data_IF_480736061709
#
_entry.id   IF_480736061709
#
_cell.length_a   1.000
_cell.length_b   1.000
_cell.length_c   1.000
_cell.angle_alpha   90.00
_cell.angle_beta   90.00
_cell.angle_gamma   90.00
#
_symmetry.space_group_name_H-M   'P 1'
#
loop_
_entity.id
_entity.type
_entity.pdbx_description
1 polymer ?
#
# COMPACT_ATOMS: atom_id res chain seq x y z
N UNK A 1 17.91 16.25 -9.43
CA UNK A 1 17.57 14.69 -9.26
C UNK A 1 18.17 13.93 -9.66
N UNK A 2 18.85 12.97 -9.07
CA UNK A 2 20.12 12.09 -9.70
C UNK A 2 19.09 11.37 -10.47
N UNK A 3 19.69 10.78 -11.62
CA UNK A 3 18.89 10.27 -12.28
C UNK A 3 18.79 8.12 -12.35
N UNK A 4 17.89 8.11 -11.84
CA UNK A 4 18.00 6.87 -11.42
C UNK A 4 17.36 5.71 -13.14
N UNK A 5 17.31 7.24 -14.42
CA UNK A 5 16.01 6.31 -15.51
C UNK A 5 17.50 5.49 -16.21
N UNK A 6 18.91 5.34 -15.64
CA UNK A 6 19.64 4.66 -16.08
C UNK A 6 19.88 3.22 -15.79
N UNK A 7 19.17 2.73 -14.57
CA UNK A 7 19.11 1.75 -14.26
C UNK A 7 18.17 1.01 -14.74
N UNK A 8 18.07 -0.43 -15.22
CA UNK A 8 16.89 -1.76 -15.52
C UNK A 8 16.03 -1.23 -14.40
N UNK A 9 14.66 -1.54 -15.35
CA UNK A 9 13.25 -1.45 -14.62
C UNK A 9 13.46 -2.01 -13.35
N UNK A 10 13.67 -3.27 -13.01
CA UNK A 10 14.13 -3.89 -11.93
C UNK A 10 15.41 -3.35 -10.64
N UNK A 11 15.66 -2.50 -11.37
CA UNK A 11 16.69 -1.94 -10.16
C UNK A 11 16.18 -0.24 -10.16
N UNK A 12 15.43 0.28 -10.64
CA UNK A 12 14.25 1.29 -10.39
C UNK A 12 13.79 1.17 -9.52
N UNK A 13 13.83 1.98 -8.19
CA UNK A 13 12.93 2.09 -7.13
C UNK A 13 12.61 1.25 -6.54
N UNK A 14 12.57 0.89 -5.21
CA UNK A 14 11.58 0.30 -4.38
C UNK A 14 9.92 0.68 -4.26
N UNK A 15 9.06 -0.55 -4.99
CA UNK A 15 7.82 -0.13 -4.47
C UNK A 15 7.27 -1.36 -3.75
N UNK A 16 6.74 -1.28 -2.42
CA UNK A 16 6.32 -1.94 -1.90
C UNK A 16 4.83 -2.87 -2.20
N UNK A 17 4.69 -4.15 -2.12
CA UNK A 17 3.84 -5.50 -2.90
C UNK A 17 2.31 -4.86 -1.73
N UNK A 18 1.16 -3.96 -2.29
CA UNK A 18 0.09 -3.53 -1.73
C UNK A 18 -0.62 -5.17 -1.27
N UNK A 19 -0.98 -5.50 -0.21
CA UNK A 19 -1.71 -6.80 0.01
C UNK A 19 -2.81 -6.64 0.67
N UNK A 20 -4.07 -7.11 0.50
CA UNK A 20 -4.88 -7.34 1.07
C UNK A 20 -6.58 -8.71 0.83
N UNK A 21 -7.59 -8.38 1.35
CA UNK A 21 -8.68 -9.48 1.33
C UNK A 21 -9.81 -8.89 0.48
N UNK A 22 -10.19 -8.98 -0.30
CA UNK A 22 -11.78 -8.47 -0.62
C UNK A 22 -12.89 -9.56 -0.92
N UNK A 23 -13.31 -9.31 -0.25
CA UNK A 23 -14.86 -10.27 -0.30
C UNK A 23 -15.74 -10.33 -1.20
N UNK A 24 -15.63 -9.33 -2.37
CA UNK A 24 -16.41 -9.09 -3.21
C UNK A 24 -15.86 -8.63 -4.55
N UNK A 25 -16.19 -8.67 -5.48
CA UNK A 25 -15.12 -7.92 -6.42
C UNK A 25 -15.31 -6.51 -6.24
N UNK A 26 -13.90 -6.19 -5.86
CA UNK A 26 -14.07 -4.89 -5.22
C UNK A 26 -12.74 -3.80 -5.89
N UNK A 27 -13.36 -2.44 -5.78
CA UNK A 27 -12.42 -1.50 -6.56
C UNK A 27 -10.50 -1.04 -5.03
N UNK A 28 -9.83 -1.48 -5.87
CA UNK A 28 -8.43 -1.22 -4.79
C UNK A 28 -7.96 -0.19 -5.24
N UNK A 29 -8.01 0.52 -4.66
CA UNK A 29 -7.34 2.19 -4.79
C UNK A 29 -6.07 2.59 -3.85
N UNK A 30 -5.22 2.88 -4.32
CA UNK A 30 -4.36 3.12 -4.07
C UNK A 30 -3.48 4.54 -3.76
N UNK A 31 -3.23 5.63 -2.68
CA UNK A 31 -3.11 6.94 -2.55
C UNK A 31 -2.12 7.12 -2.12
N UNK A 32 -1.15 8.15 -2.34
CA UNK A 32 -0.07 8.08 -1.86
C UNK A 32 -0.07 10.16 -1.55
N UNK A 33 0.40 10.65 -0.69
CA UNK A 33 0.50 11.91 -0.38
C UNK A 33 -1.36 12.48 -0.80
N UNK A 34 -2.48 12.05 -0.97
CA UNK A 34 -4.08 12.26 -1.51
C UNK A 34 -3.86 12.27 -3.00
N UNK A 35 -2.89 11.71 -3.40
CA UNK A 35 -3.08 11.16 -5.16
C UNK A 35 -3.04 9.43 -5.78
N UNK A 36 -4.20 9.48 -6.03
CA UNK A 36 -4.56 7.83 -6.67
C UNK A 36 -3.60 7.74 -7.51
N UNK A 37 -2.34 6.71 -6.53
CA UNK A 37 -1.50 6.45 -7.97
C UNK A 37 -1.66 4.79 -8.39
N UNK A 38 -2.70 4.18 -8.26
CA UNK A 38 -3.21 2.84 -8.72
C UNK A 38 -4.57 2.61 -8.27
N UNK A 39 -5.42 2.17 -9.32
CA UNK A 39 -6.75 2.21 -9.31
C UNK A 39 -6.84 0.63 -10.04
N UNK A 40 -7.49 -0.64 -9.31
CA UNK A 40 -8.05 -1.47 -10.18
C UNK A 40 -9.06 -2.52 -9.49
N UNK A 41 -9.72 -3.11 -10.26
CA UNK A 41 -10.59 -4.07 -9.54
C UNK A 41 -9.91 -5.49 -9.42
N UNK A 42 -10.60 -5.95 -8.36
CA UNK A 42 -10.04 -7.26 -7.53
C UNK A 42 -10.99 -8.48 -7.49
N UNK A 43 -10.86 -9.60 -7.88
CA UNK A 43 -11.64 -10.19 -7.53
C UNK A 43 -11.99 -10.71 -6.12
N UNK A 44 -13.09 -11.27 -5.37
CA UNK A 44 -12.97 -11.96 -4.12
C UNK A 44 -11.96 -12.89 -3.93
N UNK A 45 -11.33 -12.18 -2.63
CA UNK A 45 -10.40 -13.25 -2.08
C UNK A 45 -9.09 -12.72 -1.73
N UNK A 46 -7.77 -13.29 -1.59
CA UNK A 46 -6.61 -12.76 -1.38
C UNK A 46 -5.99 -12.02 -2.68
N UNK A 47 -5.69 -10.45 -2.47
CA UNK A 47 -4.66 -9.95 -3.76
C UNK A 47 -3.79 -9.21 -3.38
N UNK A 48 -2.44 -9.27 -4.14
CA UNK A 48 -1.16 -8.92 -4.06
C UNK A 48 -0.87 -7.47 -5.36
N UNK A 49 -1.14 -6.57 -5.03
CA UNK A 49 -0.35 -5.65 -6.05
C UNK A 49 1.03 -5.45 -6.18
N UNK A 50 1.71 -5.57 -6.87
CA UNK A 50 3.01 -6.05 -7.25
C UNK A 50 3.15 -5.14 -8.33
N UNK A 51 2.83 -4.33 -9.02
CA UNK A 51 3.18 -3.41 -10.37
C UNK A 51 2.91 -2.15 -9.89
N UNK A 52 3.27 -1.66 -8.82
CA UNK A 52 3.11 -0.21 -8.41
C UNK A 52 4.29 0.34 -8.89
N UNK A 53 4.10 1.63 -9.63
CA UNK A 53 5.59 2.35 -10.13
C UNK A 53 6.23 2.92 -9.01
N UNK A 54 7.26 2.57 -8.77
CA UNK A 54 8.01 3.39 -7.57
C UNK A 54 7.92 4.88 -7.65
N UNK A 55 7.63 5.45 -6.58
CA UNK A 55 6.80 7.14 -6.75
C UNK A 55 8.03 7.69 -6.05
N UNK A 56 9.03 8.69 -6.51
CA UNK A 56 10.17 9.32 -6.30
C UNK A 56 9.76 10.53 -4.56
N UNK A 57 8.11 9.82 -4.11
CA UNK A 57 8.45 11.35 -2.74
C UNK A 57 7.89 9.81 -1.97
N UNK A 58 8.27 10.31 -0.86
CA UNK A 58 8.44 9.55 0.38
C UNK A 58 6.67 10.06 0.76
N UNK A 59 6.16 8.56 1.60
CA UNK A 59 4.64 8.78 1.90
C UNK A 59 4.27 7.19 2.42
N UNK A 60 3.44 7.58 3.01
CA UNK A 60 2.85 5.97 3.44
C UNK A 60 1.33 6.11 2.03
N UNK A 61 1.60 4.63 1.91
CA UNK A 61 -0.10 4.42 0.67
C UNK A 61 -1.12 4.17 1.69
N UNK A 62 -1.87 5.34 1.45
CA UNK A 62 -3.45 4.94 1.94
C UNK A 62 -3.99 3.37 0.92
N UNK A 63 -4.28 2.63 1.18
CA UNK A 63 -5.50 1.96 0.56
C UNK A 63 -6.55 1.69 0.54
N UNK A 64 -7.30 1.96 0.08
CA UNK A 64 -9.09 1.42 0.05
C UNK A 64 -9.41 0.63 -0.74
N UNK A 65 -10.09 -0.47 0.25
CA UNK A 65 -10.78 -1.34 -1.01
C UNK A 65 -12.35 -1.08 -0.93
N UNK A 66 -12.92 -0.42 -1.49
CA UNK A 66 -14.40 -0.68 -1.85
C UNK A 66 -15.22 -1.89 -2.46
N UNK A 67 -15.70 -2.56 -1.44
CA UNK A 67 -16.54 -3.87 -1.66
C UNK A 67 -17.75 -3.41 -2.68
N UNK A 68 -18.39 -4.49 -3.31
CA UNK A 68 -19.52 -4.43 -4.22
C UNK A 68 -20.58 -3.59 -3.65
N UNK A 69 -20.91 -3.79 -2.25
CA UNK A 69 -22.03 -2.94 -1.87
C UNK A 69 -21.92 -2.24 -1.28
N UNK A 70 -21.04 -1.07 -1.78
CA UNK A 70 -20.16 -0.11 -1.25
C UNK A 70 -19.44 0.40 0.11
N UNK A 71 -19.36 -0.65 0.53
CA UNK A 71 -18.26 -0.81 2.10
C UNK A 71 -16.83 -0.61 1.89
N UNK A 72 -16.68 0.09 2.55
CA UNK A 72 -14.57 0.67 2.46
C UNK A 72 -13.90 0.14 3.58
N UNK A 73 -13.02 -0.83 3.30
CA UNK A 73 -11.54 -1.06 3.85
C UNK A 73 -11.02 0.04 3.47
N UNK A 74 -9.70 0.45 4.80
CA UNK A 74 -9.26 1.28 4.61
C UNK A 74 -8.01 0.68 5.45
N UNK A 75 -6.43 0.81 5.03
CA UNK A 75 -5.39 0.53 5.67
C UNK A 75 -4.52 1.29 5.47
N UNK A 76 -3.35 1.39 5.96
CA UNK A 76 -2.05 2.40 5.27
C UNK A 76 -0.96 1.26 5.04
N UNK A 77 -0.50 0.83 3.98
CA UNK A 77 0.57 0.50 3.50
C UNK A 77 1.84 1.49 4.13
N UNK A 78 2.77 1.08 5.16
CA UNK A 78 4.08 1.47 5.24
C UNK A 78 5.25 1.50 3.62
N UNK A 79 5.40 2.99 2.88
CA UNK A 79 6.11 3.02 2.13
C UNK A 79 7.22 4.08 2.66
N UNK A 80 8.14 3.07 3.17
CA UNK A 80 9.28 4.46 3.01
C UNK A 80 10.50 3.77 2.49
N UNK A 81 10.77 4.61 1.68
CA UNK A 81 11.84 3.98 0.81
C UNK A 81 13.05 3.98 1.84
N UNK A 82 13.58 2.99 1.50
CA UNK A 82 14.91 2.66 2.97
C UNK A 82 15.61 4.12 2.47
N UNK A 83 15.78 4.76 3.72
CA UNK A 83 17.13 5.57 3.51
C UNK A 83 18.20 5.00 2.48
N UNK A 84 18.17 4.97 1.20
CA UNK A 84 19.31 4.59 0.33
C UNK A 84 20.50 4.74 1.09
N UNK A 85 21.17 3.84 1.29
CA UNK A 85 22.47 3.77 2.00
C UNK A 85 23.66 4.50 0.78
N UNK A 86 23.71 6.08 1.02
CA UNK A 86 24.84 5.74 -0.21
C UNK A 86 26.19 5.70 -0.20
N UNK A 87 26.93 5.19 -1.34
CA UNK A 87 27.92 5.11 -1.50
C UNK A 87 28.97 6.20 -1.13
N UNK A 88 30.03 6.44 -0.19
CA UNK A 88 31.48 7.15 -0.06
C UNK A 88 31.30 8.59 -1.24
N UNK A 89 31.07 9.82 -0.37
CA UNK A 89 30.83 10.81 -1.80
C UNK A 89 30.20 11.18 -2.61
N UNK A 90 28.83 10.31 -2.18
CA UNK A 90 27.68 10.60 -3.46
C UNK A 90 26.98 11.39 -2.45
N UNK A 91 26.40 12.45 -3.26
CA UNK A 91 25.43 13.14 -3.17
C UNK A 91 24.04 13.00 -3.85
N UNK A 92 23.01 12.72 -2.99
CA UNK A 92 21.85 12.58 -3.43
C UNK A 92 21.03 13.78 -3.67
N UNK A 93 20.36 14.81 -4.23
CA UNK A 93 19.86 15.90 -3.83
C UNK A 93 18.25 15.88 -4.76
N UNK A 94 17.07 16.57 -3.94
CA UNK A 94 16.10 16.39 -4.97
C UNK A 94 15.60 17.74 -4.19
N UNK A 95 15.18 18.84 -4.89
CA UNK A 95 14.22 20.15 -4.66
C UNK A 95 12.88 19.89 -5.54
N UNK A 96 11.84 20.20 -4.72
CA UNK A 96 10.48 20.06 -5.66
C UNK A 96 9.61 21.33 -4.91
N UNK A 97 8.94 21.85 -5.66
CA UNK A 97 8.29 23.24 -5.65
C UNK A 97 6.61 22.78 -6.14
N UNK A 98 5.68 23.34 -5.18
CA UNK A 98 4.18 23.08 -6.02
C UNK A 98 3.13 23.56 -5.36
N UNK A 99 2.18 23.27 -4.99
CA UNK A 99 1.13 23.46 -4.17
C UNK A 99 0.27 22.30 -3.89
N UNK A 100 0.23 22.04 -2.28
CA UNK A 100 -0.46 20.84 -1.73
C UNK A 100 -1.87 20.36 -2.58
N UNK A 101 -2.43 18.93 -2.71
CA UNK A 101 -3.71 19.61 -3.07
C UNK A 101 -4.28 17.98 -2.13
N UNK A 102 -5.57 17.62 -1.87
CA UNK A 102 -6.10 17.13 -1.01
C UNK A 102 -7.22 16.59 -1.33
N UNK A 103 -7.80 15.65 -1.40
CA UNK A 103 -9.57 14.78 -1.42
C UNK A 103 -10.03 14.79 0.07
N UNK A 104 -9.63 15.78 1.11
CA UNK A 104 -10.40 16.21 2.05
C UNK A 104 -10.78 17.82 1.80
N UNK A 105 -12.18 17.41 1.96
CA UNK A 105 -12.72 18.96 1.60
C UNK A 105 -12.59 20.02 3.36
N UNK A 106 -12.62 20.91 2.57
CA UNK A 106 -11.89 21.68 3.53
C UNK A 106 -10.02 21.59 3.88
N UNK A 107 -9.85 20.81 3.84
CA UNK A 107 -8.67 20.80 3.71
C UNK A 107 -7.82 22.69 3.40
N UNK A 108 -6.35 22.38 3.29
CA UNK A 108 -5.54 23.73 3.35
C UNK A 108 -5.02 23.47 1.54
N UNK A 109 -4.51 24.05 1.13
CA UNK A 109 -3.82 23.83 0.15
C UNK A 109 -2.50 25.01 -0.25
N UNK A 110 -1.98 24.79 0.74
CA UNK A 110 -0.38 25.82 0.83
C UNK A 110 0.35 25.52 -0.34
N UNK A 111 1.12 26.18 -0.65
CA UNK A 111 2.16 26.74 -1.85
C UNK A 111 3.69 26.05 -0.90
N UNK A 112 4.53 25.25 -1.40
CA UNK A 112 5.33 24.92 -0.64
C UNK A 112 6.16 24.58 -1.49
N UNK A 113 8.09 24.56 -1.47
CA UNK A 113 8.77 24.64 -0.99
C UNK A 113 10.00 23.41 -0.55
N UNK A 114 10.29 22.34 -1.11
CA UNK A 114 10.99 21.56 0.10
C UNK A 114 12.44 21.02 -0.93
N UNK A 115 13.48 20.86 -0.15
CA UNK A 115 14.70 20.46 -0.01
C UNK A 115 15.07 18.81 0.29
N UNK A 116 16.02 17.79 0.06
CA UNK A 116 16.25 17.07 0.40
C UNK A 116 17.82 16.43 0.11
N UNK A 117 18.50 15.85 0.98
CA UNK A 117 19.97 15.81 0.65
C UNK A 117 19.74 14.19 1.04
N UNK A 118 20.90 13.93 0.63
CA UNK A 118 21.58 12.43 1.36
C UNK A 118 23.27 12.50 0.93
N UNK A 119 23.89 12.17 1.61
CA UNK A 119 24.89 12.14 1.51
C UNK A 119 25.84 10.93 2.05
N UNK A 120 26.49 10.42 1.31
CA UNK A 120 27.82 9.27 1.78
C UNK A 120 28.93 9.25 2.20
N UNK A 121 28.91 9.30 3.85
CA UNK A 121 29.90 9.67 4.48
C UNK A 121 30.78 7.92 4.51
N UNK A 122 32.40 7.96 5.05
CA UNK A 122 33.20 6.85 5.20
C UNK A 122 32.56 6.02 6.36
N UNK A 123 33.01 4.93 6.05
CA UNK A 123 32.33 3.82 7.09
C UNK A 123 30.88 3.12 6.65
N UNK A 124 30.22 3.04 5.95
CA UNK A 124 29.17 2.88 5.42
C UNK A 124 28.26 3.53 6.22
N UNK A 125 28.34 4.99 6.35
CA UNK A 125 27.61 5.73 7.22
C UNK A 125 27.00 6.78 5.79
N UNK A 126 25.41 7.11 6.07
CA UNK A 126 24.71 8.10 5.42
C UNK A 126 24.14 9.05 6.49
N UNK A 127 24.53 10.70 5.79
CA UNK A 127 24.07 11.33 6.32
C UNK A 127 22.56 12.15 5.63
N UNK A 128 21.50 12.14 6.15
CA UNK A 128 20.35 12.74 5.33
C UNK A 128 19.46 13.96 5.85
N UNK A 129 19.05 14.72 5.22
CA UNK A 129 17.76 15.37 5.68
C UNK A 129 17.47 16.01 4.72
N UNK A 130 16.27 17.45 5.10
CA UNK A 130 15.67 18.30 4.24
C UNK A 130 14.86 18.92 4.89
N UNK A 131 14.17 19.86 4.12
CA UNK A 131 13.44 21.21 5.14
C UNK A 131 12.14 21.04 4.01
N UNK A 132 11.21 21.57 4.63
CA UNK A 132 10.25 22.24 4.03
C UNK A 132 9.77 23.48 4.33
N UNK A 133 9.06 24.27 3.09
CA UNK A 133 8.70 25.63 3.38
C UNK A 133 7.74 25.46 2.59
N UNK A 134 6.48 26.22 3.86
CA UNK A 134 5.56 26.75 3.27
C UNK A 134 4.48 28.12 3.83
N UNK A 135 3.85 28.56 3.62
CA UNK A 135 3.24 29.97 4.31
C UNK A 135 3.05 30.16 5.71
N UNK A 136 2.20 29.14 6.02
CA UNK A 136 1.90 28.53 7.38
C UNK A 136 2.72 27.42 7.85
N UNK A 137 3.16 27.12 7.14
CA UNK A 137 4.62 25.73 7.71
C UNK A 137 5.90 25.40 7.37
N UNK A 138 6.62 25.03 8.53
CA UNK A 138 8.04 25.16 8.22
C UNK A 138 8.57 23.24 9.10
N UNK A 139 8.96 22.94 8.01
CA UNK A 139 9.93 21.57 9.38
C UNK A 139 11.53 21.65 8.29
N UNK A 140 12.18 21.24 9.23
CA UNK A 140 13.52 20.63 9.50
C UNK A 140 13.66 19.13 9.57
N UNK A 141 14.40 18.46 8.78
CA UNK A 141 14.70 17.12 9.05
C UNK A 141 16.06 17.14 9.20
N UNK A 142 16.88 16.06 10.01
CA UNK A 142 18.19 15.93 9.73
C UNK A 142 18.12 14.01 10.32
N UNK A 143 18.94 13.61 9.77
CA UNK A 143 19.11 11.62 10.12
C UNK A 143 20.65 11.30 9.76
N UNK A 144 20.80 10.04 10.55
CA UNK A 144 22.18 9.35 10.11
C UNK A 144 21.52 7.84 10.23
N UNK A 145 22.51 7.05 9.11
CA UNK A 145 22.17 6.06 8.66
C UNK A 145 23.36 5.41 8.95
N UNK A 146 23.41 3.92 9.10
CA UNK A 146 24.69 3.41 9.47
C UNK A 146 24.43 1.66 8.79
N UNK A 147 25.22 1.02 8.01
CA UNK A 147 24.77 -0.07 7.42
C UNK A 147 26.18 -1.40 8.45
N UNK A 148 25.41 -2.20 8.87
CA UNK A 148 26.35 -3.46 9.51
C UNK A 148 26.39 -4.46 8.74
N UNK A 149 26.75 -4.27 7.30
CA UNK A 149 26.90 -5.45 6.32
C UNK A 149 25.42 -6.65 6.38
N UNK A 150 25.81 -7.57 6.36
CA UNK A 150 24.92 -8.68 6.55
C UNK A 150 23.89 -8.78 8.02
N UNK A 151 24.01 -7.49 8.87
CA UNK A 151 23.21 -7.56 9.90
C UNK A 151 21.95 -6.59 9.51
N UNK A 152 22.51 -6.08 8.05
CA UNK A 152 21.91 -4.55 7.74
C UNK A 152 21.63 -3.86 8.20
N UNK A 153 20.60 -2.55 8.15
CA UNK A 153 21.13 -1.27 8.40
C UNK A 153 19.94 -0.49 9.07
N UNK A 154 20.40 0.82 10.10
CA UNK A 154 19.61 1.29 11.24
C UNK A 154 20.03 2.38 10.59
N UNK A 155 18.53 3.29 10.63
CA UNK A 155 18.59 5.08 10.68
C UNK A 155 18.12 5.35 11.78
N UNK A 156 18.49 6.71 12.38
CA UNK A 156 17.56 7.61 12.97
C UNK A 156 17.41 9.04 12.73
N UNK A 157 16.34 9.57 13.04
CA UNK A 157 16.03 11.07 12.33
C UNK A 157 15.49 11.70 13.34
N UNK A 158 15.08 12.80 13.73
CA UNK A 158 14.20 13.56 13.72
C UNK A 158 13.85 15.01 13.21
N UNK A 159 12.72 15.14 13.19
CA UNK A 159 12.21 16.42 12.34
C UNK A 159 11.36 17.41 13.04
N UNK A 160 12.13 18.46 12.90
CA UNK A 160 11.16 19.97 14.10
C UNK A 160 10.08 20.69 12.82
N UNK A 161 8.91 20.64 13.47
CA UNK A 161 8.14 21.75 12.62
C UNK A 161 7.60 22.65 13.22
N UNK A 162 7.40 23.56 12.86
CA UNK A 162 6.42 24.73 13.12
C UNK A 162 5.28 24.80 12.67
N UNK A 163 3.97 25.48 12.80
CA UNK A 163 2.92 25.14 12.26
C UNK A 163 1.57 26.56 12.51
N UNK A 164 1.64 27.76 11.57
CA UNK A 164 0.60 27.83 12.34
C UNK A 164 -0.84 27.53 11.84
N UNK A 165 -1.88 27.23 12.98
CA UNK A 165 -3.34 26.88 12.80
C UNK A 165 -3.94 27.62 12.59
N UNK A 166 -5.48 27.58 11.91
CA UNK A 166 -6.48 28.31 11.19
C UNK A 166 -6.91 29.25 12.00
N UNK A 167 -7.00 28.78 13.74
CA UNK A 167 -6.89 29.88 14.96
C UNK A 167 -6.10 30.57 15.35
N UNK A 168 -4.78 31.07 14.46
CA UNK A 168 -3.91 31.85 14.48
C UNK A 168 -2.84 31.41 15.83
N UNK A 169 -3.17 30.38 16.20
CA UNK A 169 -2.13 29.47 17.22
C UNK A 169 -0.78 28.90 16.64
N UNK A 170 0.34 29.03 17.30
CA UNK A 170 1.18 28.66 16.57
C UNK A 170 1.75 27.20 17.45
N UNK A 171 1.99 26.30 16.75
CA UNK A 171 2.15 24.72 17.29
C UNK A 171 3.67 24.95 17.06
N UNK A 172 4.81 23.91 17.88
CA UNK A 172 6.02 23.17 17.69
C UNK A 172 6.26 22.46 18.30
N UNK A 173 6.69 21.67 17.46
CA UNK A 173 7.26 20.08 18.08
C UNK A 173 8.11 19.25 17.20
N UNK A 174 8.67 18.10 17.29
CA UNK A 174 9.69 17.37 17.05
C UNK A 174 8.45 16.00 16.84
N UNK A 175 9.42 14.99 16.05
CA UNK A 175 9.44 13.73 15.67
C UNK A 175 10.40 13.17 15.59
N UNK A 176 10.65 11.85 16.35
CA UNK A 176 11.78 11.16 16.51
C UNK A 176 11.42 9.61 15.55
N UNK A 177 12.31 8.89 14.93
CA UNK A 177 12.47 7.68 13.80
C UNK A 177 13.21 6.80 14.13
N UNK A 178 13.10 6.00 14.26
CA UNK A 178 14.01 4.53 14.70
C UNK A 178 13.57 3.55 13.39
N UNK A 179 14.73 3.65 11.97
CA UNK A 179 14.00 2.38 11.34
C UNK A 179 15.34 1.35 11.56
N UNK A 180 14.64 0.23 11.14
CA UNK A 180 15.82 -1.19 10.57
C UNK A 180 15.33 -1.78 9.33
N UNK A 181 16.31 -1.63 8.87
CA UNK A 181 15.84 -2.32 6.85
C UNK A 181 17.50 -3.72 6.88
N UNK A 182 16.82 -4.83 6.75
CA UNK A 182 17.49 -5.39 6.10
C UNK A 182 16.62 -6.26 4.27
N UNK A 183 18.00 -6.52 3.73
CA UNK A 183 17.97 -7.27 3.07
C UNK A 183 18.82 -8.25 2.16
N UNK A 184 18.76 -9.52 2.54
CA UNK A 184 19.74 -10.59 2.28
C UNK A 184 18.71 -12.30 1.19
N UNK A 185 19.93 -11.47 0.04
CA UNK A 185 19.45 -12.04 -1.05
C UNK A 185 19.73 -13.97 -0.54
N UNK A 186 20.95 -14.18 -0.07
CA UNK A 186 21.22 -15.22 0.34
C UNK A 186 20.35 -16.21 1.45
N UNK A 187 19.93 -15.72 2.17
CA UNK A 187 19.08 -16.10 3.15
C UNK A 187 17.54 -16.26 2.53
N UNK A 188 17.27 -15.64 0.91
CA UNK A 188 15.59 -15.81 0.83
C UNK A 188 14.63 -14.54 1.68
N UNK A 189 15.35 -14.01 2.61
CA UNK A 189 14.83 -12.67 3.00
C UNK A 189 15.05 -11.21 1.95
N UNK A 190 13.56 -11.21 1.52
CA UNK A 190 13.88 -10.43 0.33
C UNK A 190 13.60 -9.00 0.89
N UNK A 191 13.20 -8.93 2.26
CA UNK A 191 13.02 -7.75 2.59
C UNK A 191 12.25 -7.92 4.24
N UNK A 192 13.31 -6.99 4.95
CA UNK A 192 12.87 -6.40 6.66
C UNK A 192 12.55 -5.31 6.97
N UNK A 193 11.85 -4.28 7.27
CA UNK A 193 11.80 -3.36 7.80
C UNK A 193 11.02 -3.20 9.05
N UNK A 194 11.24 -3.13 10.14
CA UNK A 194 11.24 -2.23 11.94
C UNK A 194 10.71 -0.99 11.53
N UNK A 195 10.31 0.08 11.96
CA UNK A 195 10.44 1.38 12.35
C UNK A 195 9.90 1.55 13.89
N UNK A 196 9.78 2.52 14.28
CA UNK A 196 9.24 3.30 15.44
C UNK A 196 9.27 4.91 15.10
N UNK A 197 8.25 5.63 15.37
CA UNK A 197 8.15 6.84 15.55
C UNK A 197 7.59 7.33 16.58
N UNK A 198 7.94 8.54 16.85
CA UNK A 198 7.34 9.44 18.13
C UNK A 198 6.98 10.64 17.83
N UNK A 199 6.00 11.31 18.01
CA UNK A 199 6.12 12.36 17.57
C UNK A 199 5.87 13.23 18.79
N UNK A 200 6.21 14.75 19.42
CA UNK A 200 5.75 15.44 20.79
C UNK A 200 3.87 15.92 20.22
N UNK A 201 3.06 16.52 20.86
CA UNK A 201 1.72 16.87 20.63
C UNK A 201 1.75 18.54 19.61
N UNK A 202 2.79 19.03 20.07
CA UNK A 202 3.25 20.32 19.16
C UNK A 202 3.32 19.94 18.03
N UNK A 203 3.76 18.55 17.10
CA UNK A 203 4.03 18.19 16.07
C UNK A 203 3.32 18.27 15.04
N UNK A 204 3.14 19.25 14.02
CA UNK A 204 2.59 18.49 12.81
C UNK A 204 3.38 18.04 11.47
N UNK A 205 3.02 17.33 10.94
CA UNK A 205 3.71 16.87 9.68
C UNK A 205 2.85 17.71 8.74
N UNK A 206 3.49 17.70 7.39
CA UNK A 206 3.01 19.00 6.38
C UNK A 206 1.34 18.55 5.82
N UNK A 207 1.05 16.91 5.94
CA UNK A 207 -0.23 16.64 5.43
C UNK A 207 -1.34 16.93 6.67
N UNK A 208 -0.50 16.73 7.70
CA UNK A 208 -1.78 16.76 8.74
C UNK A 208 -2.23 18.63 8.98
N UNK A 209 -0.66 19.30 8.55
CA UNK A 209 -0.88 20.71 8.71
C UNK A 209 -1.68 21.52 7.49
N UNK A 210 -1.90 20.93 6.46
CA UNK A 210 -2.57 21.23 5.10
C UNK A 210 -4.21 20.28 5.79
N UNK A 211 -4.73 19.30 6.29
CA UNK A 211 -5.87 18.57 6.22
C UNK A 211 -7.01 18.89 7.74
N UNK A 212 -5.87 19.08 8.59
CA UNK A 212 -6.71 19.33 9.88
C UNK A 212 -7.82 20.52 9.65
N UNK A 213 -8.57 19.88 10.00
CA UNK A 213 -9.95 21.05 10.03
C UNK A 213 -10.78 21.37 11.78
N UNK A 214 -10.35 22.42 11.81
CA UNK A 214 -10.83 22.75 13.40
C UNK A 214 -12.26 22.14 13.86
N UNK A 215 -11.84 21.66 14.54
CA UNK A 215 -14.33 20.93 14.99
C UNK A 215 -14.31 20.38 14.28
N UNK A 216 -14.51 19.16 13.46
CA UNK A 216 -15.19 17.99 13.31
C UNK A 216 -16.88 18.70 12.72
N UNK A 217 -16.52 18.63 11.40
CA UNK A 217 -17.52 19.33 10.51
C UNK A 217 -18.21 17.34 10.12
N UNK A 218 -19.22 17.41 10.03
CA UNK A 218 -19.78 16.09 9.62
C UNK A 218 -19.81 16.24 8.00
N UNK A 219 -18.84 14.65 7.82
CA UNK A 219 -18.36 14.54 6.66
C UNK A 219 -16.85 14.63 6.16
N UNK A 220 -16.05 15.26 6.94
CA UNK A 220 -14.68 15.48 6.79
C UNK A 220 -13.86 14.12 7.66
N UNK A 221 -13.17 13.35 6.72
CA UNK A 221 -12.41 12.12 7.55
C UNK A 221 -11.11 12.67 8.54
N UNK A 222 -11.44 13.03 9.65
CA UNK A 222 -10.27 13.15 10.68
C UNK A 222 -9.59 12.04 10.87
N UNK A 223 -8.41 12.28 10.52
CA UNK A 223 -7.20 11.67 10.61
C UNK A 223 -6.94 12.20 11.88
N UNK A 224 -6.76 11.26 13.41
CA UNK A 224 -6.48 12.08 14.60
C UNK A 224 -5.21 12.82 14.56
N UNK A 225 -4.43 13.26 15.70
CA UNK A 225 -2.97 13.64 15.57
C UNK A 225 -2.09 12.73 16.13
N UNK A 226 -1.46 12.59 15.08
CA UNK A 226 -0.44 11.37 15.21
C UNK A 226 0.38 11.56 16.76
N UNK A 227 0.16 10.52 17.47
CA UNK A 227 1.52 10.32 18.57
C UNK A 227 2.61 9.28 18.25
N UNK A 228 2.49 8.09 18.06
CA UNK A 228 3.44 7.29 17.45
C UNK A 228 2.65 6.21 16.58
N UNK A 229 3.88 5.64 16.22
CA UNK A 229 3.87 4.36 15.27
C UNK A 229 4.64 3.30 15.27
N UNK A 230 4.55 2.57 15.52
CA UNK A 230 5.18 0.77 15.63
C UNK A 230 4.71 0.43 14.15
N UNK A 231 5.62 0.13 13.31
CA UNK A 231 5.52 -0.84 12.08
C UNK A 231 6.24 -2.19 11.83
N UNK A 232 6.16 -3.19 11.07
CA UNK A 232 7.01 -4.26 10.77
C UNK A 232 6.67 -4.83 9.44
N UNK A 233 7.19 -4.79 8.71
CA UNK A 233 7.13 -5.64 7.55
C UNK A 233 8.21 -6.28 7.27
N UNK A 234 7.79 -8.23 7.19
CA UNK A 234 8.64 -9.20 6.78
C UNK A 234 8.07 -9.43 5.40
N UNK A 235 9.31 -10.19 4.32
CA UNK A 235 8.87 -10.68 3.14
C UNK A 235 9.91 -12.01 3.13
N UNK A 236 9.70 -13.00 3.47
CA UNK A 236 10.63 -14.39 3.40
C UNK A 236 10.60 -15.32 2.56
N UNK A 237 11.45 -15.26 1.72
CA UNK A 237 11.45 -16.90 0.76
C UNK A 237 11.82 -18.00 1.38
N UNK A 238 11.27 -19.18 1.38
CA UNK A 238 11.59 -19.99 2.17
C UNK A 238 12.31 -21.38 0.92
N UNK A 239 12.61 -21.00 -0.36
CA UNK A 239 13.08 -21.94 -1.21
C UNK A 239 11.61 -22.84 -1.51
N UNK A 240 12.05 -24.25 -1.87
CA UNK A 240 10.89 -24.90 -2.04
C UNK A 240 9.35 -24.89 -1.25
N UNK A 241 9.63 -24.69 -0.08
CA UNK A 241 8.50 -24.78 1.04
C UNK A 241 7.65 -23.40 1.22
N UNK A 242 7.73 -22.62 -0.60
CA UNK A 242 7.40 -21.11 -0.45
C UNK A 242 7.57 -20.24 0.13
N UNK A 243 6.81 -19.37 0.47
CA UNK A 243 7.21 -17.67 1.21
C UNK A 243 6.11 -17.17 1.72
N UNK A 244 6.29 -16.64 2.74
CA UNK A 244 5.99 -16.07 3.67
C UNK A 244 6.28 -14.37 3.48
N UNK A 245 5.00 -13.89 4.06
CA UNK A 245 5.05 -12.60 4.73
C UNK A 245 4.34 -11.88 5.66
N UNK A 246 4.56 -11.24 6.94
CA UNK A 246 4.03 -10.39 7.87
C UNK A 246 4.18 -8.58 7.62
N UNK A 247 2.74 -8.37 7.98
CA UNK A 247 3.25 -6.91 7.32
C UNK A 247 2.06 -6.08 8.63
N UNK A 248 2.36 -5.13 9.34
CA UNK A 248 1.43 -4.44 10.36
C UNK A 248 2.03 -3.27 10.78
N UNK A 249 1.21 -3.00 11.74
CA UNK A 249 1.53 -1.34 12.67
C UNK A 249 0.82 -1.36 13.69
N UNK A 250 0.67 -0.29 14.81
CA UNK A 250 0.33 -0.13 15.80
C UNK A 250 0.42 1.63 15.62
N UNK A 251 -0.32 2.45 15.56
CA UNK A 251 -0.67 3.92 15.15
C UNK A 251 -1.55 4.46 16.74
N UNK A 252 -0.60 5.35 17.34
CA UNK A 252 -1.23 6.04 17.92
C UNK A 252 -1.60 7.72 18.28
N UNK A 253 -2.73 7.70 18.71
CA UNK A 253 -3.02 9.81 18.56
C UNK A 253 -3.04 10.32 20.06
N UNK A 254 -2.73 11.74 19.56
CA UNK A 254 -3.12 12.71 20.80
C UNK A 254 -4.66 12.61 20.96
N UNK A 255 -5.27 12.95 22.20
CA UNK A 255 -6.53 13.19 22.32
C UNK A 255 -7.47 11.76 22.46
N UNK A 256 -6.88 10.38 22.52
CA UNK A 256 -7.46 9.61 21.78
C UNK A 256 -6.92 8.48 22.68
N UNK A 257 -7.69 7.82 23.30
CA UNK A 257 -7.49 6.42 24.57
C UNK A 257 -7.67 5.50 23.58
N UNK A 258 -7.45 5.03 22.31
CA UNK A 258 -7.69 4.12 20.95
C UNK A 258 -5.87 4.03 20.60
N UNK A 259 -5.87 2.76 19.81
CA UNK A 259 -4.98 2.48 18.77
C UNK A 259 -5.03 2.15 17.47
N UNK A 260 -4.92 2.38 16.28
CA UNK A 260 -5.37 1.94 14.67
C UNK A 260 -4.64 1.00 14.86
N UNK A 261 -4.79 -0.48 14.60
CA UNK A 261 -3.99 -1.41 14.52
C UNK A 261 -4.19 -2.27 13.17
N UNK A 262 -3.08 -2.58 12.15
CA UNK A 262 -3.49 -3.55 11.30
C UNK A 262 -2.66 -4.86 11.35
N UNK A 263 -2.26 -6.47 10.77
CA UNK A 263 -2.32 -7.22 11.28
C UNK A 263 -2.25 -7.96 9.73
N UNK A 264 -1.44 -8.12 8.58
CA UNK A 264 -1.71 -8.96 7.71
C UNK A 264 -0.55 -9.82 7.44
N UNK A 265 -1.01 -11.40 7.48
CA UNK A 265 0.16 -12.60 7.11
C UNK A 265 -0.55 -13.46 6.43
N UNK A 266 0.64 -13.78 5.47
CA UNK A 266 0.37 -14.63 4.46
C UNK A 266 1.58 -15.77 4.03
N UNK A 267 1.09 -16.62 3.57
CA UNK A 267 1.80 -18.23 3.23
C UNK A 267 1.26 -18.44 2.03
N UNK A 268 2.68 -18.72 0.91
CA UNK A 268 1.93 -18.92 -0.50
C UNK A 268 3.33 -20.17 -0.94
N UNK A 269 2.55 -21.38 -1.26
CA UNK A 269 3.55 -22.42 -1.84
C UNK A 269 2.98 -23.19 -2.88
N UNK A 270 4.20 -23.52 -3.92
CA UNK A 270 3.98 -24.08 -5.18
C UNK A 270 4.07 -25.81 -4.26
N UNK A 271 3.29 -26.72 -4.46
CA UNK A 271 2.65 -27.99 -4.16
C UNK A 271 1.97 -28.74 -5.32
N UNK A 272 2.59 -30.34 -5.87
CA UNK A 272 1.90 -30.75 -6.59
C UNK A 272 0.91 -30.30 -7.67
N UNK A 273 1.81 -29.36 -8.49
CA UNK A 273 1.80 -28.07 -9.57
C UNK A 273 0.67 -27.71 -9.60
N UNK A 274 0.26 -27.05 -8.05
CA UNK A 274 -0.67 -26.22 -7.68
C UNK A 274 -0.19 -24.99 -6.44
N UNK A 275 -0.83 -23.85 -6.42
CA UNK A 275 -0.20 -22.73 -5.69
C UNK A 275 -1.57 -22.50 -5.13
N UNK A 276 -0.96 -22.65 -3.79
CA UNK A 276 -1.81 -22.62 -2.09
C UNK A 276 -1.42 -21.58 -1.67
N UNK A 277 -2.37 -20.90 -1.22
CA UNK A 277 -2.35 -19.25 -0.36
C UNK A 277 -3.22 -19.08 0.82
N UNK A 278 -2.69 -18.98 1.58
CA UNK A 278 -3.48 -18.77 3.16
C UNK A 278 -3.16 -17.23 3.60
N UNK A 279 -3.82 -16.68 3.85
CA UNK A 279 -4.07 -15.00 4.01
C UNK A 279 -4.92 -14.88 5.26
N UNK A 280 -4.29 -14.22 6.69
CA UNK A 280 -5.14 -13.50 7.58
C UNK A 280 -4.89 -11.99 7.76
N UNK A 281 -5.86 -11.27 7.75
CA UNK A 281 -5.58 -9.76 8.00
C UNK A 281 -6.47 -9.51 9.58
N UNK A 282 -6.33 -8.63 10.19
CA UNK A 282 -7.05 -8.18 11.23
C UNK A 282 -6.82 -6.48 11.22
N UNK A 283 -7.99 -6.03 11.53
CA UNK A 283 -8.05 -4.20 11.59
C UNK A 283 -9.24 -3.78 12.77
N UNK A 284 -8.08 -2.89 13.01
CA UNK A 284 -9.06 -2.45 14.10
C UNK A 284 -8.74 -0.51 14.39
N UNK A 285 -9.90 0.27 14.17
CA UNK A 285 -10.09 1.44 14.08
C UNK A 285 -9.64 1.90 15.55
N UNK A 286 -8.95 3.15 15.47
CA UNK A 286 -8.87 4.24 16.52
C UNK A 286 -9.86 4.59 17.51
N UNK A 287 -10.78 4.79 16.80
CA UNK A 287 -12.28 5.21 17.58
C UNK A 287 -13.24 4.52 18.40
N UNK A 288 -12.62 3.15 18.47
CA UNK A 288 -12.88 2.10 18.99
C UNK A 288 -14.03 0.95 18.53
N UNK A 289 -14.12 1.94 16.71
CA UNK A 289 -15.46 1.08 16.30
C UNK A 289 -14.89 -0.82 16.18
N UNK A 290 -16.06 -1.31 15.89
CA UNK A 290 -15.86 -2.89 15.88
C UNK A 290 -14.59 -3.15 14.88
N UNK A 291 -13.46 -4.33 15.60
CA UNK A 291 -12.27 -4.78 14.90
C UNK A 291 -12.89 -5.77 13.01
N UNK A 292 -11.83 -5.68 12.54
CA UNK A 292 -12.39 -6.38 10.93
C UNK A 292 -11.28 -7.52 11.35
N UNK A 293 -11.86 -8.86 10.91
CA UNK A 293 -10.94 -10.45 10.64
C UNK A 293 -11.42 -10.56 9.68
N UNK A 294 -10.17 -11.57 8.75
CA UNK A 294 -10.75 -11.84 7.42
C UNK A 294 -9.30 -13.04 7.21
N UNK A 295 -9.96 -14.04 6.78
CA UNK A 295 -9.20 -15.67 6.47
C UNK A 295 -9.45 -15.81 5.09
N UNK A 296 -8.63 -16.06 4.29
CA UNK A 296 -8.44 -16.24 3.07
C UNK A 296 -7.57 -17.09 2.44
N UNK A 297 -8.37 -18.42 1.97
CA UNK A 297 -7.77 -19.53 1.51
C UNK A 297 -7.54 -19.05 -0.27
N UNK A 298 -6.59 -19.96 -0.85
CA UNK A 298 -6.54 -19.54 -2.38
C UNK A 298 -6.31 -20.78 -2.69
N UNK A 299 -6.48 -21.49 -3.83
CA UNK A 299 -5.76 -22.57 -4.82
C UNK A 299 -5.73 -22.26 -6.16
N UNK A 300 -4.73 -22.36 -6.71
CA UNK A 300 -4.89 -22.11 -8.09
C UNK A 300 -4.11 -22.96 -8.86
N UNK A 301 -4.52 -24.10 -9.97
CA UNK A 301 -4.19 -25.15 -10.79
C UNK A 301 -3.94 -24.52 -12.16
N UNK A 302 -2.52 -24.60 -12.77
CA UNK A 302 -2.37 -24.58 -14.09
C UNK A 302 -3.28 -25.81 -15.27
N UNK A 303 -3.31 -25.22 -15.76
CA UNK A 303 -4.77 -26.05 -17.05
C UNK A 303 -3.80 -26.47 -18.18
N UNK A 304 -2.76 -26.34 -18.39
CA UNK A 304 -1.75 -26.10 -19.46
C UNK A 304 -1.79 -28.05 -20.39
N UNK A 305 -2.20 -28.50 -19.43
CA UNK A 305 -1.97 -30.01 -20.40
C UNK A 305 -3.75 -29.75 -21.33
N UNK A 306 -4.75 -29.40 -20.77
CA UNK A 306 -6.17 -29.20 -21.64
C UNK A 306 -6.42 -28.16 -21.85
N UNK A 307 -6.04 -27.09 -21.25
CA UNK A 307 -6.07 -25.21 -21.72
C UNK A 307 -4.70 -24.79 -21.42
N UNK A 308 -4.54 -24.52 -22.88
CA UNK A 308 -3.01 -23.48 -22.82
C UNK A 308 -3.00 -22.29 -22.31
N UNK A 309 -2.46 -22.14 -21.30
CA UNK A 309 -2.12 -20.94 -20.70
C UNK A 309 -3.46 -19.88 -19.95
N UNK A 310 -4.16 -21.17 -19.31
CA UNK A 310 -5.08 -21.06 -18.42
C UNK A 310 -4.51 -21.90 -16.98
N UNK A 311 -5.31 -20.81 -16.07
CA UNK A 311 -5.18 -21.53 -14.76
C UNK A 311 -7.16 -21.65 -14.42
N UNK A 312 -7.27 -22.58 -13.48
CA UNK A 312 -8.26 -22.76 -12.47
C UNK A 312 -7.92 -22.29 -11.33
N UNK A 313 -8.81 -21.62 -10.09
CA UNK A 313 -8.75 -21.16 -8.88
C UNK A 313 -9.93 -21.24 -8.10
N UNK A 314 -9.32 -21.58 -7.12
CA UNK A 314 -10.70 -21.58 -5.98
C UNK A 314 -10.68 -20.67 -4.98
N UNK A 315 -11.40 -19.83 -4.71
CA UNK A 315 -10.63 -19.39 -2.61
C UNK A 315 -12.35 -19.18 -2.26
N UNK A 316 -11.99 -19.49 -0.80
CA UNK A 316 -12.38 -19.14 -0.01
C UNK A 316 -12.38 -17.81 1.22
N UNK A 317 -12.81 -17.15 1.61
CA UNK A 317 -13.06 -16.12 2.45
C UNK A 317 -13.91 -15.40 3.09
N UNK A 318 -13.49 -15.73 4.75
CA UNK A 318 -14.55 -15.82 5.72
C UNK A 318 -14.09 -14.72 7.01
N UNK A 319 -15.09 -13.99 7.26
CA UNK A 319 -14.84 -12.03 8.22
C UNK A 319 -14.98 -13.18 9.63
N UNK A 320 -14.95 -12.25 10.11
CA UNK A 320 -15.12 -11.91 12.06
C UNK A 320 -16.70 -12.97 12.10
N UNK A 321 -17.73 -12.18 11.49
CA UNK A 321 -19.24 -12.64 11.36
C UNK A 321 -19.64 -13.55 10.75
N UNK A 322 -18.55 -14.42 10.61
CA UNK A 322 -18.97 -15.68 9.52
C UNK A 322 -19.50 -15.69 8.05
N UNK A 323 -19.43 -14.35 7.62
CA UNK A 323 -19.24 -14.47 6.26
C UNK A 323 -18.57 -14.49 5.50
N UNK A 324 -19.26 -15.81 4.49
CA UNK A 324 -18.16 -16.64 3.98
C UNK A 324 -19.01 -16.05 2.40
N UNK A 325 -17.56 -15.83 2.09
CA UNK A 325 -17.75 -15.89 0.29
C UNK A 325 -16.75 -17.08 -0.48
N UNK A 326 -17.55 -18.25 -1.29
CA UNK A 326 -16.83 -18.93 -1.93
C UNK A 326 -16.82 -18.83 -3.19
N UNK A 327 -15.69 -18.91 -4.15
CA UNK A 327 -15.55 -18.61 -5.36
C UNK A 327 -15.00 -19.64 -6.06
N UNK A 328 -15.25 -19.89 -7.11
CA UNK A 328 -14.61 -20.90 -8.35
C UNK A 328 -14.25 -20.37 -9.71
N UNK A 329 -13.23 -20.31 -10.42
CA UNK A 329 -13.09 -19.86 -11.37
C UNK A 329 -11.98 -19.94 -12.52
N UNK A 330 -12.02 -19.61 -13.71
CA UNK A 330 -11.02 -19.90 -15.05
C UNK A 330 -10.23 -18.79 -15.14
N UNK A 331 -8.83 -18.34 -15.37
CA UNK A 331 -8.13 -17.35 -16.05
C UNK A 331 -7.41 -17.52 -16.81
N UNK A 332 -7.48 -16.98 -18.29
CA UNK A 332 -6.78 -16.98 -19.39
C UNK A 332 -6.02 -16.54 -20.35
N UNK A 333 -5.22 -17.04 -21.23
CA UNK A 333 -4.59 -16.25 -22.08
C UNK A 333 -5.21 -16.93 -23.66
N UNK A 334 -5.81 -16.11 -24.36
CA UNK A 334 -6.02 -17.00 -25.99
C UNK A 334 -5.77 -16.15 -27.06
N UNK A 335 -5.64 -16.63 -28.55
CA UNK A 335 -5.14 -16.34 -29.94
C UNK A 335 -3.93 -16.70 -29.89
N UNK A 336 -3.53 -16.41 -31.18
CA UNK A 336 -2.46 -16.35 -31.17
C UNK A 336 -0.94 -16.01 -30.83
N UNK A 337 -1.54 -14.94 -30.40
CA UNK A 337 -0.47 -14.02 -29.84
C UNK A 337 -0.66 -13.78 -28.13
N UNK A 338 -1.65 -14.88 -27.34
CA UNK A 338 -2.08 -14.28 -26.50
C UNK A 338 -2.77 -12.71 -25.83
N UNK A 339 -3.51 -12.42 -26.90
CA UNK A 339 -3.98 -10.90 -27.18
C UNK A 339 -5.03 -10.58 -26.29
N UNK A 340 -6.15 -11.66 -26.07
CA UNK A 340 -7.11 -12.15 -25.46
C UNK A 340 -6.87 -12.90 -23.99
N UNK A 341 -7.23 -12.05 -22.85
CA UNK A 341 -7.22 -12.20 -22.02
C UNK A 341 -8.89 -12.46 -21.19
N UNK A 342 -8.92 -13.21 -20.64
CA UNK A 342 -10.24 -13.88 -20.18
C UNK A 342 -10.54 -14.24 -18.79
N UNK A 343 -11.36 -13.98 -17.74
CA UNK A 343 -12.09 -14.33 -16.54
C UNK A 343 -12.98 -14.78 -16.29
N UNK A 344 -13.20 -15.83 -15.97
CA UNK A 344 -14.99 -15.89 -15.83
C UNK A 344 -14.88 -16.79 -14.24
N UNK A 345 -15.82 -16.48 -13.62
CA UNK A 345 -15.94 -16.95 -12.26
C UNK A 345 -17.48 -16.96 -11.87
N UNK A 346 -17.92 -17.68 -10.94
CA UNK A 346 -18.67 -17.81 -10.02
C UNK A 346 -18.43 -18.19 -8.49
N UNK A 347 -19.31 -17.12 -7.65
CA UNK A 347 -19.38 -17.39 -6.27
C UNK A 347 -20.72 -17.88 -5.19
N UNK A 348 -20.58 -17.97 -4.14
CA UNK A 348 -21.61 -17.93 -3.40
C UNK A 348 -20.96 -17.63 -2.15
N UNK A 349 -22.03 -16.71 -1.67
CA UNK A 349 -21.90 -15.49 -0.09
C UNK A 349 -22.69 -16.40 0.76
N UNK A 350 -22.73 -16.71 1.61
CA UNK A 350 -23.64 -17.20 2.49
C UNK A 350 -24.49 -15.55 3.76
N UNK A 351 -25.43 -15.84 3.76
CA UNK A 351 -26.11 -14.98 5.19
C UNK A 351 -27.26 -13.95 4.01
N UNK A 352 -27.85 -14.67 3.15
CA UNK A 352 -28.66 -14.12 1.94
C UNK A 352 -28.32 -13.21 1.00
N UNK A 353 -26.88 -13.71 0.61
CA UNK A 353 -26.36 -12.59 -0.36
C UNK A 353 -26.37 -13.62 -1.97
N UNK A 354 -26.78 -14.84 -1.53
CA UNK A 354 -26.35 -15.96 -2.59
C UNK A 354 -25.40 -15.83 -3.63
N UNK A 355 -26.04 -16.25 -4.68
CA UNK A 355 -24.94 -16.36 -5.87
C UNK A 355 -24.75 -15.10 -6.85
N UNK A 356 -23.13 -14.85 -6.91
CA UNK A 356 -22.83 -14.11 -7.56
C UNK A 356 -21.98 -14.60 -8.76
N UNK A 357 -21.49 -13.98 -9.60
CA UNK A 357 -20.75 -13.88 -10.94
C UNK A 357 -19.49 -12.76 -11.62
N UNK A 358 -18.94 -13.32 -12.45
CA UNK A 358 -18.00 -12.28 -13.39
C UNK A 358 -17.77 -12.74 -14.64
N UNK A 359 -17.96 -11.76 -15.98
CA UNK A 359 -17.13 -12.30 -16.85
C UNK A 359 -16.40 -11.35 -17.61
N UNK A 360 -15.04 -11.61 -17.68
CA UNK A 360 -14.43 -10.13 -18.46
C UNK A 360 -13.56 -10.53 -19.17
N UNK A 361 -13.37 -9.77 -20.43
CA UNK A 361 -12.53 -10.19 -21.54
C UNK A 361 -12.09 -8.70 -22.24
N UNK A 362 -10.48 -9.09 -22.26
CA UNK A 362 -9.69 -7.72 -22.46
C UNK A 362 -9.07 -8.27 -24.11
N UNK A 363 -9.28 -7.58 -25.10
CA UNK A 363 -8.57 -7.92 -26.61
C UNK A 363 -7.33 -6.90 -26.74
N UNK A 364 -6.00 -7.09 -26.95
CA UNK A 364 -5.44 -6.04 -27.58
C UNK A 364 -5.21 -6.73 -28.61
N UNK A 365 -5.26 -5.73 -29.66
CA UNK A 365 -4.99 -5.52 -31.48
C UNK A 365 -4.33 -5.53 -31.46
N UNK A 366 -4.06 -4.87 -33.09
CA UNK A 366 -2.65 -3.91 -33.61
C UNK A 366 -3.56 -2.57 -33.67
N UNK A 367 -4.41 -2.32 -33.76
CA UNK A 367 -4.92 -0.94 -34.06
C UNK A 367 -5.47 -0.52 -32.19
N UNK A 368 -5.66 -1.23 -31.35
CA UNK A 368 -6.02 -0.77 -29.97
C UNK A 368 -6.75 -2.24 -29.16
N UNK A 369 -7.12 -1.87 -28.19
CA UNK A 369 -7.60 -2.56 -27.10
C UNK A 369 -9.06 -2.25 -26.98
N UNK A 370 -10.08 -3.40 -26.69
CA UNK A 370 -11.44 -3.94 -26.16
C UNK A 370 -11.71 -4.39 -25.00
N UNK A 371 -12.10 -3.87 -24.25
CA UNK A 371 -12.50 -4.33 -23.16
C UNK A 371 -14.12 -4.56 -22.49
N UNK A 372 -13.81 -5.75 -22.06
CA UNK A 372 -15.94 -6.20 -21.85
C UNK A 372 -15.64 -7.02 -20.58
N UNK A 373 -16.95 -6.22 -19.43
CA UNK A 373 -17.03 -7.13 -18.91
C UNK A 373 -18.52 -7.16 -17.87
N UNK A 374 -18.72 -8.53 -17.43
CA UNK A 374 -19.93 -8.61 -17.04
C UNK A 374 -20.17 -8.88 -15.07
N UNK A 375 -20.72 -8.28 -14.55
CA UNK A 375 -21.22 -8.88 -12.89
C UNK A 375 -22.43 -9.25 -12.74
N UNK A 376 -22.93 -10.21 -12.15
CA UNK A 376 -24.14 -10.08 -11.32
C UNK A 376 -23.71 -10.67 -9.36
N UNK A 377 -24.84 -10.31 -9.32
CA UNK A 377 -24.66 -10.31 -7.67
C UNK A 377 -26.38 -10.23 -7.30
N UNK A 378 -26.51 -11.00 -6.33
CA UNK A 378 -28.60 -11.67 -5.95
C UNK A 378 -29.03 -10.16 -6.39
N UNK A 379 -28.42 -8.66 -6.25
CA UNK A 379 -28.95 -7.50 -6.23
C UNK A 379 -28.65 -6.66 -7.55
N UNK A 380 -27.56 -7.30 -8.07
CA UNK A 380 -26.77 -6.09 -8.68
C UNK A 380 -26.59 -6.95 -10.28
N UNK A 381 -26.75 -6.11 -11.00
CA UNK A 381 -26.07 -6.38 -12.53
C UNK A 381 -25.46 -5.10 -12.82
N UNK A 382 -24.22 -5.60 -13.67
CA UNK A 382 -23.32 -4.44 -14.58
C UNK A 382 -22.33 -4.72 -14.62
N UNK A 383 -22.68 -4.20 -16.31
CA UNK A 383 -22.16 -4.36 -17.66
C UNK A 383 -20.77 -3.58 -18.02
N UNK A 384 -19.39 -3.38 -17.99
CA UNK A 384 -18.39 -2.64 -18.33
C UNK A 384 -17.83 -2.79 -19.56
N UNK A 385 -17.25 -1.86 -20.22
CA UNK A 385 -16.76 -1.84 -21.29
C UNK A 385 -16.09 -0.95 -21.84
N UNK A 386 -14.98 -1.20 -22.56
CA UNK A 386 -13.92 -0.12 -23.01
C UNK A 386 -13.34 -0.20 -23.96
N UNK A 387 -12.95 1.12 -24.90
CA UNK A 387 -12.45 0.66 -26.21
C UNK A 387 -11.13 2.19 -25.93
N UNK A 388 -9.99 1.48 -26.64
CA UNK A 388 -8.58 2.04 -26.44
C UNK A 388 -7.78 2.00 -27.65
N UNK A 389 -7.31 3.07 -28.11
CA UNK A 389 -6.92 3.08 -29.89
C UNK A 389 -5.43 4.00 -29.27
N UNK A 390 -4.41 3.69 -30.01
CA UNK A 390 -3.27 4.51 -29.86
C UNK A 390 -2.58 4.39 -31.38
#
# INVERSE_FOLDING_TARGET
>A
VSDDNQLPDSQRGFAPIVRGIAQSNAQVTVRQNGYIIYQSYVPPGAFAINDLYPTGSQGNLDVTIREADGREQRFVQPYSSLPIMQREGQLKYGVVGGKYRSTVSGSREMEFGQLSLIYGLPANTTLYGGVIGAGDYQSAALGIGHGFGELGSVSADVTQSRTKMRDDSKEQGQSYRIQYSKDIAETGTNFTLAGYRYSTNGFYDFQEANEMVPNGEPGTFWYGHKRSRTQLNITQTLGDYGSFYLSGYDQRYWGQNGSERNLAVGYSVNMWNMTWGLNYTWTRPADKGPDNQQLAFSLSIPLGKWLPNANAYYSVTTDKQHKTVQQAGLTGTALANNNLNYSISQGYTNKGEGNSGYATADYKGTYGEVTGGYNYSQDTRQVNYGLAGG
#
